data_IF_324055239912
#
_entry.id   IF_324055239912
#
_cell.length_a   1.000
_cell.length_b   1.000
_cell.length_c   1.000
_cell.angle_alpha   90.00
_cell.angle_beta   90.00
_cell.angle_gamma   90.00
#
_symmetry.space_group_name_H-M   'P 1'
#
loop_
_entity.id
_entity.type
_entity.pdbx_description
1 polymer ?
#
# COMPACT_ATOMS: atom_id res chain seq x y z
N UNK A 1 -8.99 11.81 3.73
CA UNK A 1 -8.10 12.54 2.57
C UNK A 1 -8.58 12.38 1.20
N UNK A 2 -8.22 13.82 0.20
CA UNK A 2 -9.06 13.13 -0.93
C UNK A 2 -7.31 12.50 -1.30
N UNK A 3 -7.18 11.86 -2.57
CA UNK A 3 -6.63 11.23 -3.25
C UNK A 3 -5.36 12.43 -4.08
N UNK A 4 -6.09 13.46 -4.38
CA UNK A 4 -5.32 14.52 -4.67
C UNK A 4 -4.45 15.58 -3.97
N UNK A 5 -5.38 15.30 -2.33
CA UNK A 5 -4.00 15.95 -1.16
C UNK A 5 -3.17 15.29 -0.96
N UNK A 6 -2.90 13.99 -1.03
CA UNK A 6 -1.97 13.15 -0.47
C UNK A 6 -1.14 13.01 -1.90
N UNK A 7 -0.88 12.99 -2.92
CA UNK A 7 -0.37 13.81 -4.11
C UNK A 7 0.37 15.47 -4.15
N UNK A 8 -0.22 16.58 -3.87
CA UNK A 8 0.24 17.08 -3.16
C UNK A 8 1.52 17.77 -2.25
N UNK A 9 0.99 16.60 -0.73
CA UNK A 9 1.64 16.35 0.14
C UNK A 9 3.39 15.79 -0.08
N UNK A 10 3.17 14.58 -0.82
CA UNK A 10 4.26 13.92 -1.31
C UNK A 10 4.99 14.57 -2.67
N UNK A 11 4.70 15.69 -3.18
CA UNK A 11 5.30 16.49 -3.97
C UNK A 11 6.06 17.91 -3.11
N UNK A 12 5.73 18.59 -1.95
CA UNK A 12 6.19 19.05 -1.29
C UNK A 12 6.73 18.67 -0.05
N UNK A 13 7.14 17.28 0.24
CA UNK A 13 7.83 16.46 0.91
C UNK A 13 9.21 16.23 -0.03
N UNK A 14 9.32 16.31 -1.17
CA UNK A 14 10.20 15.83 -1.90
C UNK A 14 10.64 17.38 -2.53
N UNK A 15 10.27 18.85 -2.73
CA UNK A 15 10.46 19.83 -3.12
C UNK A 15 10.06 20.83 -2.28
N UNK A 16 10.81 21.42 -1.35
CA UNK A 16 10.51 22.36 -0.05
C UNK A 16 10.66 24.27 -0.92
N UNK A 17 10.91 23.80 -2.05
CA UNK A 17 10.73 25.12 -3.55
C UNK A 17 8.73 25.49 -3.36
N UNK A 18 8.19 24.43 -3.61
CA UNK A 18 7.08 24.41 -3.59
C UNK A 18 5.92 24.61 -2.35
N UNK A 19 4.84 25.50 -2.58
CA UNK A 19 4.16 25.43 -1.80
C UNK A 19 2.60 25.23 -2.21
N UNK A 20 1.88 25.11 -1.41
CA UNK A 20 0.45 24.62 -1.77
C UNK A 20 -0.17 25.45 -2.88
N UNK A 21 -0.26 26.86 -2.56
CA UNK A 21 -0.43 27.95 -3.47
C UNK A 21 -0.14 27.77 -4.95
N UNK A 22 1.40 27.60 -4.80
CA UNK A 22 2.11 27.60 -6.31
C UNK A 22 1.62 26.54 -7.31
N UNK A 23 1.35 24.99 -6.01
CA UNK A 23 0.71 24.12 -6.57
C UNK A 23 -0.63 24.13 -7.60
N UNK A 24 -1.53 24.92 -6.70
CA UNK A 24 -2.58 25.20 -7.32
C UNK A 24 -2.82 25.70 -8.08
N UNK A 25 -1.93 27.39 -8.52
CA UNK A 25 -1.51 27.49 -9.77
C UNK A 25 -1.38 26.99 -10.79
N UNK A 26 -0.10 26.11 -11.07
CA UNK A 26 0.49 25.80 -11.44
C UNK A 26 -0.95 24.52 -12.22
N UNK A 27 -1.41 23.89 -11.42
CA UNK A 27 -2.70 23.08 -11.77
C UNK A 27 -3.44 24.40 -12.66
N UNK A 28 -3.64 24.66 -12.35
CA UNK A 28 -4.88 25.87 -13.11
C UNK A 28 -4.08 26.25 -14.44
N UNK A 29 -2.64 26.62 -14.31
CA UNK A 29 -1.90 27.04 -15.45
C UNK A 29 -1.94 25.46 -16.47
N UNK A 30 -1.74 24.79 -16.23
CA UNK A 30 -1.70 23.59 -17.04
C UNK A 30 -3.16 23.06 -17.38
N UNK A 31 -4.27 22.67 -16.33
CA UNK A 31 -5.54 22.84 -17.27
C UNK A 31 -6.22 23.91 -18.51
N UNK A 32 -5.83 25.25 -18.26
CA UNK A 32 -5.96 26.20 -19.02
C UNK A 32 -4.98 25.71 -20.66
N UNK A 33 -4.04 26.15 -19.95
CA UNK A 33 -3.28 25.53 -21.68
C UNK A 33 -3.39 23.92 -22.50
N UNK A 34 -3.87 22.87 -21.22
CA UNK A 34 -4.38 21.86 -22.13
C UNK A 34 -5.70 21.46 -22.52
N UNK A 35 -6.51 22.40 -22.20
CA UNK A 35 -8.06 22.82 -22.15
C UNK A 35 -8.69 21.63 -21.46
N UNK A 36 -9.73 22.56 -20.14
CA UNK A 36 -10.94 22.24 -19.22
C UNK A 36 -11.80 21.40 -20.12
N UNK A 37 -11.47 19.72 -19.97
CA UNK A 37 -12.41 18.94 -20.31
C UNK A 37 -10.82 17.58 -20.57
N UNK A 38 -9.45 17.72 -20.91
CA UNK A 38 -8.48 16.88 -21.12
C UNK A 38 -7.89 16.65 -20.35
N UNK A 39 -7.58 17.10 -19.11
CA UNK A 39 -6.52 17.11 -17.87
C UNK A 39 -7.69 17.41 -16.76
N UNK A 40 -7.51 16.71 -15.96
CA UNK A 40 -8.02 15.85 -14.79
C UNK A 40 -6.83 16.82 -13.40
N UNK A 41 -7.13 17.28 -12.70
CA UNK A 41 -6.01 17.79 -11.06
C UNK A 41 -5.15 17.12 -11.01
N UNK A 42 -5.51 15.95 -10.49
CA UNK A 42 -4.61 14.56 -10.57
C UNK A 42 -3.61 14.56 -11.62
N UNK A 43 -4.03 14.70 -12.84
CA UNK A 43 -3.13 14.69 -14.35
C UNK A 43 -2.33 15.76 -13.94
N UNK A 44 -2.55 16.67 -14.12
CA UNK A 44 -1.80 17.98 -13.68
C UNK A 44 -0.95 18.05 -12.51
N UNK A 45 -1.02 17.21 -11.37
CA UNK A 45 -0.28 16.90 -10.44
C UNK A 45 0.99 16.01 -11.09
N UNK A 46 0.77 15.06 -11.89
CA UNK A 46 1.89 14.39 -12.27
C UNK A 46 2.38 15.19 -13.43
N UNK A 47 2.28 15.94 -14.27
CA UNK A 47 2.82 16.61 -15.16
C UNK A 47 3.98 17.80 -13.99
N UNK A 48 3.40 18.05 -13.13
CA UNK A 48 3.74 19.29 -12.62
C UNK A 48 4.79 18.47 -12.06
N UNK A 49 5.17 17.30 -11.41
CA UNK A 49 6.16 16.80 -10.83
C UNK A 49 7.15 15.95 -11.51
N UNK A 50 6.63 15.50 -13.00
CA UNK A 50 7.28 15.33 -14.05
C UNK A 50 8.23 16.67 -13.98
N UNK A 51 7.67 17.92 -15.08
CA UNK A 51 8.61 18.73 -14.20
C UNK A 51 9.81 19.30 -13.43
N UNK A 52 9.33 19.01 -12.25
CA UNK A 52 9.98 19.10 -11.29
C UNK A 52 11.49 18.15 -10.68
N UNK A 53 11.22 16.53 -11.74
CA UNK A 53 11.89 15.46 -11.76
C UNK A 53 11.14 14.64 -10.83
N UNK A 54 10.59 14.55 -9.96
CA UNK A 54 10.02 13.78 -9.22
C UNK A 54 8.73 12.92 -9.65
N UNK A 55 9.10 11.23 -9.55
CA UNK A 55 7.90 10.68 -10.00
C UNK A 55 6.62 10.45 -8.67
N UNK A 56 6.09 11.21 -9.14
CA UNK A 56 4.68 10.80 -8.33
C UNK A 56 4.05 9.09 -8.77
N UNK A 57 4.32 8.40 -7.67
CA UNK A 57 3.45 6.96 -7.87
C UNK A 57 2.09 7.44 -6.79
N UNK A 58 1.21 6.56 -7.40
CA UNK A 58 0.28 6.41 -7.13
C UNK A 58 0.37 5.06 -5.79
N UNK A 59 1.67 5.43 -4.96
CA UNK A 59 0.65 4.85 -3.70
C UNK A 59 -0.30 4.60 -2.96
N UNK A 60 -1.02 4.37 -3.58
CA UNK A 60 -2.52 4.28 -3.15
C UNK A 60 -2.72 3.09 -2.97
N UNK A 61 -1.27 2.35 -2.11
CA UNK A 61 -1.68 1.37 -1.13
C UNK A 61 -2.74 1.73 -0.31
N UNK A 62 -3.94 2.02 -0.84
CA UNK A 62 -5.10 1.50 0.08
C UNK A 62 -4.53 0.66 1.20
N UNK A 63 -4.06 1.88 2.44
CA UNK A 63 -3.94 1.34 4.24
C UNK A 63 -5.30 0.57 4.44
N UNK A 64 -6.29 -0.68 3.93
CA UNK A 64 -7.21 -0.58 4.27
C UNK A 64 -7.01 -1.36 5.82
N UNK A 65 -8.03 -0.67 6.94
CA UNK A 65 -8.12 -1.52 8.04
C UNK A 65 -8.44 -3.02 8.36
N UNK A 66 -8.51 -3.77 9.25
CA UNK A 66 -8.84 -5.16 8.91
C UNK A 66 -9.96 -5.62 9.28
N UNK A 67 -10.85 -4.56 9.79
CA UNK A 67 -12.27 -4.53 9.87
C UNK A 67 -12.72 -4.02 8.28
N UNK A 68 -11.74 -3.59 7.68
CA UNK A 68 -13.12 -3.11 6.42
C UNK A 68 -12.50 -4.24 5.07
N UNK A 69 -11.71 -4.89 5.25
CA UNK A 69 -11.45 -6.27 4.51
C UNK A 69 -12.85 -7.32 4.16
N UNK A 70 -12.82 -7.38 2.93
CA UNK A 70 -13.79 -7.80 2.58
C UNK A 70 -13.43 -9.50 1.28
N UNK A 71 -14.09 -10.28 1.07
CA UNK A 71 -14.06 -11.22 0.06
C UNK A 71 -13.93 -10.69 -1.14
N UNK A 72 -12.84 -11.14 -2.01
CA UNK A 72 -12.51 -10.93 -2.94
C UNK A 72 -11.94 -8.84 -3.45
N UNK A 73 -11.50 -8.77 -2.21
CA UNK A 73 -10.72 -8.10 -2.14
C UNK A 73 -9.06 -8.22 -2.59
N UNK A 74 -8.20 -7.50 -3.62
CA UNK A 74 -7.06 -7.76 -4.36
C UNK A 74 -5.87 -6.42 -4.22
N UNK A 75 -5.00 -6.74 -4.01
CA UNK A 75 -3.77 -5.90 -3.84
C UNK A 75 -4.13 -5.03 -2.68
N UNK A 76 -4.03 -5.68 -1.80
CA UNK A 76 -4.22 -5.23 -0.45
C UNK A 76 -3.10 -4.59 0.47
N UNK A 77 -3.02 -3.64 1.00
CA UNK A 77 -1.42 -3.20 1.77
C UNK A 77 -2.04 -3.41 3.36
N UNK A 78 -1.33 -3.76 4.13
CA UNK A 78 -1.88 -3.29 5.63
C UNK A 78 -0.42 -3.14 6.15
N UNK A 79 -0.78 -2.11 7.01
CA UNK A 79 0.05 -1.88 8.49
C UNK A 79 -0.37 -2.36 9.66
N UNK A 80 0.41 -3.42 10.30
CA UNK A 80 -0.34 -4.14 11.41
C UNK A 80 0.59 -4.56 12.33
N UNK A 81 0.22 -5.27 13.43
CA UNK A 81 1.21 -5.67 14.65
C UNK A 81 0.81 -7.50 14.49
N UNK A 82 2.01 -8.23 14.75
CA UNK A 82 1.73 -9.93 15.05
C UNK A 82 1.08 -9.81 16.24
N UNK A 83 0.33 -10.79 16.50
CA UNK A 83 -0.60 -11.38 17.35
C UNK A 83 0.34 -12.36 17.61
N UNK A 84 0.57 -13.50 16.77
CA UNK A 84 1.19 -14.40 17.25
C UNK A 84 1.48 -15.05 15.66
N UNK A 85 2.09 -16.25 15.77
CA UNK A 85 3.01 -16.43 14.40
C UNK A 85 3.14 -18.10 14.90
N UNK A 86 2.54 -19.01 13.81
CA UNK A 86 2.46 -20.47 14.31
C UNK A 86 3.48 -21.22 13.16
N UNK A 87 4.33 -22.46 13.66
CA UNK A 87 5.24 -22.50 12.64
C UNK A 87 5.16 -23.49 11.69
N UNK A 88 6.07 -23.56 10.02
CA UNK A 88 5.78 -23.69 9.11
C UNK A 88 5.19 -25.21 9.40
N UNK A 89 4.34 -25.53 8.45
CA UNK A 89 3.72 -26.96 8.08
C UNK A 89 3.33 -27.15 6.64
N UNK A 90 3.81 -28.49 6.66
CA UNK A 90 3.93 -28.64 5.26
C UNK A 90 2.66 -30.05 5.23
N UNK A 91 1.89 -29.97 3.81
CA UNK A 91 1.07 -30.87 3.15
C UNK A 91 1.09 -31.31 1.86
N UNK A 92 0.03 -32.07 1.61
CA UNK A 92 0.40 -32.34 0.10
C UNK A 92 -1.02 -31.74 -0.26
N UNK A 93 -0.98 -31.66 -1.73
CA UNK A 93 -1.82 -31.12 -2.22
C UNK A 93 -2.67 -32.71 -3.37
N UNK A 94 -3.93 -32.67 -3.80
CA UNK A 94 -4.56 -33.67 -4.67
C UNK A 94 -4.05 -34.40 -5.69
N UNK A 95 -2.78 -33.81 -6.37
CA UNK A 95 -1.77 -34.16 -7.40
C UNK A 95 -0.59 -34.26 -6.66
N UNK A 96 -0.46 -34.93 -5.01
CA UNK A 96 0.63 -35.16 -4.75
C UNK A 96 1.37 -34.46 -4.19
N UNK A 97 1.54 -33.52 -5.16
CA UNK A 97 2.74 -31.80 -4.63
C UNK A 97 2.55 -31.93 -3.54
N UNK A 98 3.35 -31.05 -3.21
CA UNK A 98 3.94 -30.72 -1.59
C UNK A 98 3.75 -28.98 -1.50
N UNK A 99 3.16 -28.12 -0.74
CA UNK A 99 3.70 -26.87 -0.40
C UNK A 99 3.32 -26.92 1.15
N UNK A 100 3.92 -25.59 1.26
CA UNK A 100 4.23 -25.24 2.95
C UNK A 100 3.19 -24.42 2.95
N UNK A 101 2.71 -24.03 4.13
CA UNK A 101 2.04 -23.20 4.97
C UNK A 101 2.25 -22.62 6.24
N UNK A 102 1.98 -21.45 6.79
CA UNK A 102 2.61 -20.49 7.72
C UNK A 102 1.49 -19.72 8.27
N UNK A 103 0.42 -19.60 8.99
CA UNK A 103 -0.39 -18.63 9.90
C UNK A 103 0.08 -17.91 10.61
N UNK A 104 0.19 -16.28 10.41
CA UNK A 104 0.02 -15.58 11.62
C UNK A 104 -1.26 -15.00 11.58
N UNK A 105 -1.10 -14.52 13.34
CA UNK A 105 -2.23 -14.03 13.10
C UNK A 105 -2.18 -12.33 13.32
N UNK A 106 -2.21 -11.35 12.86
CA UNK A 106 -2.09 -9.82 13.21
C UNK A 106 -3.56 -8.93 13.70
N UNK A 107 -2.92 -7.81 14.23
CA UNK A 107 -4.24 -7.12 14.73
C UNK A 107 -4.34 -5.48 14.86
N UNK A 108 -4.86 -4.51 14.21
CA UNK A 108 -4.83 -3.29 14.20
C UNK A 108 -5.53 -2.79 15.73
N UNK A 109 -6.14 -1.50 16.24
CA UNK A 109 -6.85 -1.15 16.81
C UNK A 109 -8.22 -2.13 17.57
N UNK A 110 -8.78 -2.58 16.48
CA UNK A 110 -10.18 -2.86 17.07
C UNK A 110 -10.16 -3.94 16.15
N UNK A 111 -9.48 -4.43 15.51
CA UNK A 111 -10.06 -6.26 14.70
C UNK A 111 -8.28 -6.97 14.78
N UNK A 112 -8.73 -8.10 14.49
CA UNK A 112 -7.50 -9.45 14.15
C UNK A 112 -7.88 -9.74 12.84
N UNK A 113 -6.79 -10.15 12.20
CA UNK A 113 -7.25 -11.12 10.72
C UNK A 113 -6.27 -12.29 10.77
N UNK A 114 -6.22 -13.16 10.05
CA UNK A 114 -5.59 -14.55 9.89
C UNK A 114 -4.99 -14.55 8.47
N UNK A 115 -3.87 -13.80 8.47
CA UNK A 115 -2.52 -14.31 6.93
C UNK A 115 -2.15 -15.63 6.99
N UNK A 116 -2.48 -16.01 5.79
CA UNK A 116 -1.66 -17.44 5.28
C UNK A 116 -1.32 -16.81 4.21
N UNK A 117 0.54 -17.74 4.60
CA UNK A 117 1.44 -17.48 3.70
C UNK A 117 1.99 -18.76 3.36
N UNK A 118 1.82 -19.01 1.88
CA UNK A 118 2.18 -20.16 1.35
C UNK A 118 3.79 -20.30 0.54
N UNK A 119 3.63 -21.77 0.67
CA UNK A 119 5.20 -21.89 -0.18
C UNK A 119 6.62 -21.15 0.51
N UNK A 120 6.90 -20.24 -0.67
CA UNK A 120 8.38 -19.71 0.10
C UNK A 120 7.95 -18.54 0.30
N UNK A 121 6.14 -17.85 0.54
CA UNK A 121 6.31 -17.11 1.51
C UNK A 121 5.71 -17.59 3.12
N UNK A 122 5.94 -18.73 3.25
CA UNK A 122 5.61 -19.37 4.55
C UNK A 122 6.67 -20.00 5.46
N UNK A 123 8.55 -19.48 4.90
CA UNK A 123 9.79 -19.76 4.77
C UNK A 123 10.46 -18.54 4.54
N UNK A 124 9.84 -17.53 5.06
CA UNK A 124 10.27 -15.90 4.70
C UNK A 124 11.62 -15.78 5.54
N UNK A 125 12.74 -15.31 4.86
CA UNK A 125 13.91 -14.90 5.65
C UNK A 125 13.70 -13.89 7.48
N UNK A 126 13.80 -14.50 8.54
CA UNK A 126 13.77 -14.13 9.62
C UNK A 126 12.41 -13.83 9.88
N UNK A 127 11.66 -14.95 9.43
CA UNK A 127 10.01 -14.51 9.40
C UNK A 127 9.39 -15.47 11.12
N UNK A 128 10.31 -16.32 11.38
CA UNK A 128 10.87 -16.44 12.61
C UNK A 128 11.46 -16.00 13.87
N UNK A 129 11.67 -14.74 13.46
CA UNK A 129 12.28 -13.93 14.29
C UNK A 129 11.05 -13.18 15.08
N UNK A 130 10.13 -13.02 13.74
CA UNK A 130 8.72 -12.19 14.61
C UNK A 130 8.36 -12.84 15.42
N UNK A 131 8.03 -11.35 16.59
CA UNK A 131 7.33 -11.55 17.92
C UNK A 131 5.68 -10.81 18.21
N UNK A 132 5.38 -11.00 18.97
CA UNK A 132 4.00 -10.36 19.22
C UNK A 132 3.78 -8.95 19.41
N UNK A 133 3.72 -7.97 18.96
CA UNK A 133 3.56 -6.95 18.88
C UNK A 133 4.59 -5.99 17.38
N UNK A 134 5.56 -7.01 17.27
CA UNK A 134 6.09 -5.98 16.38
C UNK A 134 5.21 -5.76 14.86
N UNK A 135 5.54 -4.39 14.76
CA UNK A 135 4.62 -3.55 13.71
C UNK A 135 5.40 -4.01 12.18
N UNK A 136 4.62 -5.32 11.40
CA UNK A 136 4.94 -5.66 10.06
C UNK A 136 4.29 -4.49 8.73
N UNK A 137 4.44 -4.60 7.61
CA UNK A 137 3.97 -4.17 6.43
C UNK A 137 3.42 -5.23 5.45
N UNK A 138 2.03 -6.02 5.02
CA UNK A 138 1.89 -6.26 4.23
C UNK A 138 1.54 -6.01 3.04
N UNK A 139 2.21 -6.31 2.01
CA UNK A 139 1.94 -5.77 0.25
C UNK A 139 1.22 -7.28 -0.23
N UNK A 140 0.54 -6.53 -1.47
CA UNK A 140 0.08 -7.16 -2.13
C UNK A 140 -0.71 -8.71 -1.57
N UNK A 141 -1.56 -8.51 -0.65
CA UNK A 141 -2.83 -9.50 -0.40
C UNK A 141 -3.64 -9.42 -0.74
N UNK A 142 -4.94 -10.71 -0.99
CA UNK A 142 -5.85 -11.40 -1.71
C UNK A 142 -6.81 -11.72 -0.02
#
# INVERSE_FOLDING_TARGET
MSESQNLIDKLLEQKTELTREIIDQKIAEKKEKIGAGYLTDQGALFLIASDYGVTLTESSKTEINLKDLYAGAKDISLETRVLNISPTKQFSRKDGSIFNLRTMTVYDSDSTASVKLWDEKANLPGIENLKPGDLIKITQAY
#
